data_IF_377450273625
#
_entry.id   IF_377450273625
#
_cell.length_a   1.000
_cell.length_b   1.000
_cell.length_c   1.000
_cell.angle_alpha   90.00
_cell.angle_beta   90.00
_cell.angle_gamma   90.00
#
_symmetry.space_group_name_H-M   'P 1'
#
loop_
_entity.id
_entity.type
_entity.pdbx_description
1 polymer ?
#
# COMPACT_ATOMS: atom_id res chain seq x y z
N UNK A 1 -18.56 -14.81 -8.49
CA UNK A 1 -17.73 -13.29 -8.75
C UNK A 1 -18.23 -13.22 -10.23
N UNK A 2 -17.47 -14.02 -11.46
CA UNK A 2 -17.77 -13.69 -12.90
C UNK A 2 -18.54 -13.82 -13.15
N UNK A 3 -18.89 -14.99 -13.54
CA UNK A 3 -20.03 -15.71 -13.81
C UNK A 3 -21.33 -15.08 -12.95
N UNK A 4 -21.59 -14.61 -12.12
CA UNK A 4 -22.69 -14.33 -11.05
C UNK A 4 -22.65 -12.28 -11.28
N UNK A 5 -21.38 -11.97 -11.86
CA UNK A 5 -21.52 -10.50 -11.99
C UNK A 5 -21.08 -9.61 -10.70
N UNK A 6 -20.46 -10.43 -10.06
CA UNK A 6 -19.77 -9.64 -8.60
C UNK A 6 -18.43 -9.47 -8.61
N UNK A 7 -18.31 -8.23 -9.71
CA UNK A 7 -17.26 -7.94 -10.06
C UNK A 7 -16.39 -6.95 -8.77
N UNK A 8 -17.20 -6.51 -7.77
CA UNK A 8 -16.25 -5.54 -7.21
C UNK A 8 -15.68 -6.67 -5.71
N UNK A 9 -16.28 -7.93 -5.81
CA UNK A 9 -15.56 -8.61 -4.75
C UNK A 9 -14.53 -9.27 -5.13
N UNK A 10 -14.31 -9.15 -6.31
CA UNK A 10 -12.85 -9.73 -7.08
C UNK A 10 -11.67 -8.71 -6.74
N UNK A 11 -12.09 -7.56 -6.44
CA UNK A 11 -10.82 -6.78 -6.17
C UNK A 11 -10.43 -7.13 -4.42
N UNK A 12 -11.38 -7.36 -3.86
CA UNK A 12 -10.65 -8.26 -2.24
C UNK A 12 -10.50 -9.68 -2.21
N UNK A 13 -10.78 -10.83 -3.11
CA UNK A 13 -10.19 -11.72 -3.29
C UNK A 13 -8.44 -11.73 -4.18
N UNK A 14 -7.98 -10.67 -4.99
CA UNK A 14 -7.48 -10.25 -5.40
C UNK A 14 -6.26 -9.46 -4.25
N UNK A 15 -6.63 -8.67 -3.27
CA UNK A 15 -6.06 -7.88 -2.15
C UNK A 15 -6.11 -9.29 -1.21
N UNK A 16 -6.64 -10.29 -0.85
CA UNK A 16 -5.68 -11.28 0.52
C UNK A 16 -5.34 -12.67 -0.36
N UNK A 17 -5.21 -12.63 -1.90
CA UNK A 17 -4.67 -13.91 -2.93
C UNK A 17 -3.44 -13.78 -2.91
N UNK A 18 -2.63 -12.71 -2.52
CA UNK A 18 -1.09 -12.19 -2.97
C UNK A 18 -0.26 -13.49 -2.83
N UNK A 19 -0.02 -14.26 -2.16
CA UNK A 19 0.09 -15.86 -2.16
C UNK A 19 0.20 -16.75 -3.68
N UNK A 20 -1.26 -16.44 -4.06
CA UNK A 20 -1.29 -17.11 -5.39
C UNK A 20 -1.08 -16.79 -6.07
N UNK A 21 -0.10 -15.50 -6.50
CA UNK A 21 0.12 -14.61 -7.60
C UNK A 21 -0.91 -13.21 -8.12
N UNK A 22 -1.73 -13.21 -7.35
CA UNK A 22 -2.54 -12.60 -7.39
C UNK A 22 -2.51 -10.99 -6.83
N UNK A 23 -2.79 -9.55 -7.53
CA UNK A 23 -1.76 -8.61 -7.27
C UNK A 23 -2.93 -7.38 -7.25
N UNK A 24 -3.05 -6.97 -6.23
CA UNK A 24 -3.98 -5.25 -6.82
C UNK A 24 -3.11 -4.46 -7.38
N UNK A 25 -3.31 -3.20 -8.37
CA UNK A 25 -2.13 -2.19 -8.49
C UNK A 25 -1.94 -1.79 -7.93
N UNK A 26 -2.58 -1.40 -6.80
CA UNK A 26 -1.95 -0.60 -5.43
C UNK A 26 -1.12 -1.28 -4.68
N UNK A 27 -1.38 -2.41 -4.46
CA UNK A 27 -0.05 -3.62 -4.10
C UNK A 27 0.90 -3.08 -5.14
N UNK A 28 1.21 -3.76 -5.94
CA UNK A 28 1.96 -3.51 -7.05
C UNK A 28 2.57 -1.90 -7.16
N UNK A 29 2.33 -0.87 -7.25
CA UNK A 29 2.63 0.64 -6.62
C UNK A 29 3.48 0.62 -5.25
N UNK A 30 2.97 0.22 -4.17
CA UNK A 30 3.68 -0.32 -3.11
C UNK A 30 5.02 -0.69 -3.27
N UNK A 31 4.76 -2.12 -3.91
CA UNK A 31 6.11 -2.86 -3.45
C UNK A 31 7.50 -1.72 -5.05
N UNK A 32 6.90 -1.30 -5.88
CA UNK A 32 7.47 -0.47 -6.85
C UNK A 32 8.47 0.54 -5.76
N UNK A 33 7.42 0.88 -4.78
CA UNK A 33 8.08 2.12 -4.04
C UNK A 33 8.61 1.68 -2.94
N UNK A 34 8.62 0.65 -2.55
CA UNK A 34 9.85 -0.23 -1.78
C UNK A 34 11.06 -0.34 -2.66
N UNK A 35 10.62 -0.74 -3.35
CA UNK A 35 12.30 -1.24 -4.30
C UNK A 35 13.17 0.08 -4.60
N UNK A 36 12.69 1.36 -4.29
CA UNK A 36 13.17 2.30 -4.94
C UNK A 36 12.74 2.73 -6.77
N UNK A 37 12.31 2.21 -7.29
CA UNK A 37 11.85 1.55 -8.89
C UNK A 37 10.68 3.14 -9.08
N UNK A 38 9.97 3.82 -8.01
CA UNK A 38 9.40 4.38 -8.59
C UNK A 38 9.41 5.94 -6.98
N UNK A 39 8.59 7.10 -7.37
CA UNK A 39 8.81 7.50 -5.97
C UNK A 39 7.25 7.85 -5.45
N UNK A 40 7.48 8.27 -4.11
CA UNK A 40 6.32 8.35 -3.74
C UNK A 40 5.44 9.18 -4.17
N UNK A 41 5.71 10.26 -4.63
CA UNK A 41 4.56 11.05 -5.63
C UNK A 41 3.97 10.26 -6.22
N UNK A 42 4.61 9.40 -7.04
CA UNK A 42 4.38 8.63 -8.37
C UNK A 42 3.21 7.58 -7.68
N UNK A 43 3.66 7.45 -7.13
CA UNK A 43 2.57 5.96 -6.33
C UNK A 43 1.58 6.50 -5.53
N UNK A 44 1.81 7.71 -5.55
CA UNK A 44 0.29 8.21 -4.92
C UNK A 44 -0.66 8.71 -5.73
N UNK A 45 -0.07 9.63 -7.29
CA UNK A 45 -0.40 9.89 -7.97
C UNK A 45 -1.54 8.69 -9.14
N UNK A 46 -0.73 7.74 -9.36
CA UNK A 46 -1.54 6.90 -9.93
C UNK A 46 -2.27 5.68 -9.45
N UNK A 47 -2.33 6.14 -7.73
CA UNK A 47 -3.17 4.78 -6.63
C UNK A 47 -4.78 4.68 -7.40
N UNK A 48 -5.50 3.84 -7.12
CA UNK A 48 -6.94 3.61 -7.30
C UNK A 48 -7.78 4.06 -6.21
N UNK A 49 -6.88 3.75 -4.44
CA UNK A 49 -7.27 4.49 -3.65
C UNK A 49 -6.20 5.23 -2.83
N UNK A 50 -5.46 6.44 -3.00
CA UNK A 50 -4.61 7.57 -2.75
C UNK A 50 -4.77 7.17 -1.15
N UNK A 51 -5.65 7.70 -0.48
CA UNK A 51 -5.86 7.42 1.06
C UNK A 51 -5.13 5.59 1.49
N UNK A 52 -5.47 4.92 1.04
CA UNK A 52 -5.13 3.67 2.01
C UNK A 52 -3.84 3.10 1.06
N UNK A 53 -3.20 3.56 -0.29
CA UNK A 53 -1.84 3.63 -0.47
C UNK A 53 -1.14 4.32 0.61
N UNK A 54 -1.44 5.50 0.47
CA UNK A 54 -0.58 6.47 1.39
C UNK A 54 -0.38 5.50 3.14
N UNK A 55 -1.74 5.01 3.49
CA UNK A 55 -1.32 4.36 4.88
C UNK A 55 -1.03 3.37 4.87
N UNK A 56 -0.62 2.33 4.21
CA UNK A 56 -0.48 1.03 3.80
C UNK A 56 1.45 1.57 3.55
N UNK A 57 1.93 2.22 3.11
CA UNK A 57 3.13 2.97 2.95
C UNK A 57 3.83 3.20 4.59
N UNK A 58 2.57 4.10 4.91
CA UNK A 58 3.37 4.79 6.32
C UNK A 58 3.18 3.11 7.29
N UNK A 59 2.22 2.81 7.28
CA UNK A 59 2.52 1.16 8.44
C UNK A 59 3.11 0.52 7.83
N UNK A 60 4.03 0.10 6.76
CA UNK A 60 4.32 -1.13 6.33
C UNK A 60 5.94 -0.90 5.55
N UNK A 61 5.81 0.16 4.81
CA UNK A 61 7.50 0.33 4.15
C UNK A 61 8.45 0.66 5.40
N UNK A 62 9.08 0.11 5.08
CA UNK A 62 10.54 -0.18 5.80
C UNK A 62 11.19 1.67 6.07
N UNK A 63 10.76 2.35 4.88
CA UNK A 63 11.24 3.72 4.88
C UNK A 63 10.54 4.47 5.77
N UNK A 64 9.19 4.11 5.81
CA UNK A 64 8.02 4.50 6.57
C UNK A 64 8.12 4.74 7.81
N UNK A 65 8.58 3.50 8.41
CA UNK A 65 9.18 3.12 10.27
C UNK A 65 10.34 4.17 10.19
N UNK A 66 11.03 4.75 9.93
CA UNK A 66 12.28 5.99 9.82
C UNK A 66 11.54 7.23 10.23
N UNK A 67 10.12 7.12 9.88
CA UNK A 67 9.58 8.76 9.74
C UNK A 67 8.67 8.85 11.15
N UNK A 68 7.98 7.24 10.80
CA UNK A 68 7.15 7.20 12.46
C UNK A 68 8.09 7.26 13.56
N UNK A 69 9.17 6.37 13.65
CA UNK A 69 10.44 6.49 14.93
C UNK A 69 10.05 7.55 15.11
N UNK A 70 10.84 8.75 14.32
CA UNK A 70 11.19 10.35 14.50
C UNK A 70 10.05 11.06 14.97
N UNK A 71 8.96 10.77 14.86
CA UNK A 71 7.91 11.80 15.20
C UNK A 71 7.37 10.94 16.53
N UNK A 72 7.48 9.44 16.96
CA UNK A 72 7.60 8.89 18.68
C UNK A 72 8.45 9.46 19.42
N UNK A 73 9.43 9.81 18.86
CA UNK A 73 11.11 10.47 19.92
C UNK A 73 10.64 11.71 20.37
N UNK A 74 9.53 12.37 19.57
CA UNK A 74 9.21 13.62 19.88
C UNK A 74 8.25 13.95 21.42
N UNK A 75 7.62 12.10 21.45
CA UNK A 75 6.50 11.97 22.48
C UNK A 75 6.94 11.77 24.03
N UNK A 76 8.61 11.57 24.02
CA UNK A 76 9.60 11.31 25.18
C UNK A 76 10.13 12.62 25.54
N UNK A 77 9.03 13.43 26.00
CA UNK A 77 9.75 14.43 27.15
C UNK A 77 8.84 14.39 28.50
N UNK A 78 9.28 13.67 29.35
CA UNK A 78 9.10 13.70 31.03
C UNK A 78 7.92 12.46 31.19
#
# INVERSE_FOLDING_TARGET
LIFKGEIPEIKDVMRRSRELGMQTFDQALFDLYEADLISYEDALRNADSVNDLRLQIKLNSKKGEADLLSGIQHLDIV
#
